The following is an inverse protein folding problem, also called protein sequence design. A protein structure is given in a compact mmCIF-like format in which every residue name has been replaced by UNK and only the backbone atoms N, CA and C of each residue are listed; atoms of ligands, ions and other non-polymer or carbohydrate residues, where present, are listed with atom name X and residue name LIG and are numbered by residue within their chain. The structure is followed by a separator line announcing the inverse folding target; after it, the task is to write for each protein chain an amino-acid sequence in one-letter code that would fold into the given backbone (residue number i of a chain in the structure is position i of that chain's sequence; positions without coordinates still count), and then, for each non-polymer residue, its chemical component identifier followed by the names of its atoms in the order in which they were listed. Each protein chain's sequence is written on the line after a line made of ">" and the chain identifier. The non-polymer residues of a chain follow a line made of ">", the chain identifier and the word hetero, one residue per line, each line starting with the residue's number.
data_IF_989277912179
#
_entry.id   IF_989277912179
#
_cell.length_a   1.000
_cell.length_b   1.000
_cell.length_c   1.000
_cell.angle_alpha   90.00
_cell.angle_beta   90.00
_cell.angle_gamma   90.00
#
_symmetry.space_group_name_H-M   'P 1'
#
loop_
_entity.id
_entity.type
_entity.pdbx_description
1 polymer ?
#
# COMPACT_ATOMS: atom_id res chain seq x y z
N UNK A 1 -18.58 -11.57 -4.60
CA UNK A 1 -18.94 -10.68 -3.66
C UNK A 1 -18.36 -9.43 -3.64
N UNK A 2 -18.29 -8.33 -3.39
CA UNK A 2 -17.76 -6.89 -3.88
C UNK A 2 -16.73 -7.04 -2.26
N UNK A 3 -15.40 -6.95 -2.20
CA UNK A 3 -14.93 -6.55 -1.20
C UNK A 3 -14.71 -5.39 -0.46
N UNK A 4 -15.17 -4.65 -0.23
CA UNK A 4 -15.83 -3.06 0.45
C UNK A 4 -14.16 -2.50 1.05
N UNK A 5 -13.59 -2.14 0.90
CA UNK A 5 -12.14 -1.69 1.21
C UNK A 5 -12.30 -0.63 2.44
N UNK A 6 -13.65 -0.04 2.22
CA UNK A 6 -13.67 1.46 3.32
C UNK A 6 -14.00 0.61 4.61
N UNK A 7 -14.91 -1.07 4.39
CA UNK A 7 -15.61 -1.69 5.65
C UNK A 7 -14.46 -2.35 6.07
N UNK A 8 -13.05 -2.61 5.70
CA UNK A 8 -12.35 -3.08 6.12
C UNK A 8 -11.02 -2.36 6.35
N UNK A 9 -11.06 -1.24 5.74
CA UNK A 9 -9.94 -0.13 6.28
C UNK A 9 -10.88 0.15 7.71
N UNK A 10 -12.07 0.45 8.17
CA UNK A 10 -12.74 0.99 9.44
C UNK A 10 -12.35 -0.45 10.52
N UNK A 11 -12.30 -1.41 10.07
CA UNK A 11 -11.99 -2.50 10.93
C UNK A 11 -10.57 -2.47 11.74
N UNK A 12 -9.91 -2.44 10.37
CA UNK A 12 -8.25 -2.18 10.73
C UNK A 12 -7.93 -1.09 11.55
N UNK A 13 -8.47 -0.38 11.30
CA UNK A 13 -8.18 1.03 12.05
C UNK A 13 -8.79 1.17 13.40
N UNK A 14 -10.04 0.40 13.72
CA UNK A 14 -10.47 0.33 15.29
C UNK A 14 -9.66 -1.16 15.88
N UNK A 15 -8.85 -1.91 15.45
CA UNK A 15 -7.80 -2.75 16.08
C UNK A 15 -6.83 -2.10 16.48
N UNK A 16 -6.10 -1.09 15.30
CA UNK A 16 -5.05 -0.21 15.45
C UNK A 16 -5.42 0.59 16.95
N UNK A 17 -6.29 1.34 16.54
CA UNK A 17 -6.78 2.73 17.29
C UNK A 17 -6.93 1.61 19.27
N UNK A 18 -7.21 0.54 19.36
CA UNK A 18 -7.79 -0.47 20.50
C UNK A 18 -6.24 -0.42 20.94
N UNK A 19 -5.04 -0.83 20.14
CA UNK A 19 -4.01 -1.23 20.62
C UNK A 19 -2.91 -0.38 21.11
N UNK A 20 -2.96 0.91 20.32
CA UNK A 20 -2.18 2.36 20.93
C UNK A 20 -3.21 2.82 22.10
N UNK A 21 -4.47 3.12 22.32
CA UNK A 21 -4.83 3.14 23.34
C UNK A 21 -4.50 1.97 24.78
N UNK A 22 -4.55 0.77 24.74
CA UNK A 22 -3.62 0.06 25.28
C UNK A 22 -2.30 0.32 25.69
N UNK A 23 -1.63 0.37 24.78
CA UNK A 23 0.00 0.66 25.01
C UNK A 23 -0.01 1.77 25.73
N UNK A 24 -0.55 3.12 25.20
CA UNK A 24 -0.59 4.40 25.63
C UNK A 24 -0.76 4.32 27.47
N UNK A 25 -2.40 3.73 27.65
CA UNK A 25 -2.16 3.44 29.16
C UNK A 25 -1.06 3.16 30.12
N UNK A 26 -0.12 1.98 29.31
CA UNK A 26 0.48 1.51 30.30
C UNK A 26 2.16 1.74 29.98
N UNK A 27 2.53 2.61 29.35
CA UNK A 27 3.80 3.01 28.96
C UNK A 27 3.73 4.71 28.66
N UNK A 28 2.58 5.05 29.08
CA UNK A 28 2.19 6.71 28.43
C UNK A 28 3.36 7.34 27.40
N UNK A 29 3.66 6.59 26.63
CA UNK A 29 4.12 6.55 24.78
C UNK A 29 2.71 6.30 23.92
N UNK A 30 3.12 7.39 22.47
CA UNK A 30 2.42 7.24 21.59
C UNK A 30 3.17 7.04 19.99
N UNK A 31 2.88 6.73 19.26
CA UNK A 31 3.51 6.53 18.06
C UNK A 31 3.08 7.85 17.30
N UNK A 32 4.41 8.30 16.39
CA UNK A 32 4.66 9.71 15.84
C UNK A 32 4.95 9.07 14.19
N UNK A 33 4.05 9.79 13.33
CA UNK A 33 4.29 9.76 12.03
C UNK A 33 4.60 11.22 11.61
N UNK A 34 5.17 11.09 10.79
CA UNK A 34 6.25 12.29 9.39
C UNK A 34 5.94 11.89 8.38
N UNK A 35 5.27 12.88 7.95
CA UNK A 35 5.07 13.14 6.48
C UNK A 35 5.31 14.05 6.02
N UNK A 36 6.43 14.42 4.39
CA UNK A 36 7.32 14.94 3.67
C UNK A 36 5.80 15.17 2.67
N UNK A 37 5.41 16.23 2.30
CA UNK A 37 5.04 16.64 1.29
C UNK A 37 6.12 17.87 0.73
N UNK A 38 5.91 17.65 -0.91
CA UNK A 38 7.10 18.93 -1.68
C UNK A 38 6.28 18.61 -2.63
N UNK A 39 5.91 20.77 -2.96
CA UNK A 39 4.93 21.21 -4.21
C UNK A 39 3.82 20.86 -3.77
N UNK A 40 3.34 21.30 -4.24
CA UNK A 40 1.40 21.53 -4.24
C UNK A 40 0.75 20.52 -5.59
N UNK A 41 1.09 19.70 -5.39
CA UNK A 41 0.24 18.57 -6.63
C UNK A 41 -0.83 17.93 -5.87
N UNK A 42 -2.19 18.67 -6.29
CA UNK A 42 -3.38 18.21 -5.80
C UNK A 42 -3.75 17.17 -5.98
N UNK A 43 -3.24 15.87 -6.23
CA UNK A 43 -3.86 14.62 -5.76
C UNK A 43 -2.87 13.96 -4.81
N UNK A 44 -1.77 14.48 -4.34
CA UNK A 44 -0.93 14.23 -3.29
C UNK A 44 -1.39 15.01 -1.74
N UNK A 45 -1.74 16.16 -2.17
CA UNK A 45 -2.72 17.26 -1.25
C UNK A 45 -3.33 16.28 -0.25
N UNK A 46 -4.70 15.77 -1.03
CA UNK A 46 -5.91 15.09 -1.01
C UNK A 46 -5.00 13.83 -0.45
N UNK A 47 -4.83 13.05 -0.81
CA UNK A 47 -3.57 11.44 0.22
C UNK A 47 -3.04 12.20 1.43
N UNK A 48 -2.46 12.78 1.73
CA UNK A 48 -1.66 13.75 2.35
C UNK A 48 -2.48 14.09 3.61
N UNK A 49 -3.46 14.47 3.47
CA UNK A 49 -5.01 15.42 4.51
C UNK A 49 -5.39 14.07 5.00
N UNK A 50 -5.72 13.26 4.04
CA UNK A 50 -6.21 11.98 4.59
C UNK A 50 -5.93 10.88 5.23
N UNK A 51 -4.12 10.77 5.04
CA UNK A 51 -3.34 10.22 6.03
C UNK A 51 -3.16 10.69 7.26
N UNK A 52 -3.19 12.11 7.33
CA UNK A 52 -3.08 13.08 8.72
C UNK A 52 -4.59 12.43 9.16
N UNK A 53 -5.28 12.98 8.63
CA UNK A 53 -6.81 12.53 9.50
C UNK A 53 -7.14 11.19 9.80
N UNK A 54 -6.44 10.30 9.45
CA UNK A 54 -6.74 9.06 9.57
C UNK A 54 -5.99 8.42 10.89
N UNK A 55 -4.64 9.45 10.47
CA UNK A 55 -3.54 8.76 12.08
C UNK A 55 -4.28 9.54 13.34
N UNK A 56 -4.57 10.84 13.33
CA UNK A 56 -5.70 11.30 14.49
C UNK A 56 -6.68 10.55 15.06
N UNK A 57 -7.08 9.54 14.34
CA UNK A 57 -8.66 9.08 14.45
C UNK A 57 -8.30 8.23 15.14
N UNK A 58 -7.04 7.48 15.01
CA UNK A 58 -6.39 5.90 15.58
C UNK A 58 -5.51 6.34 16.56
N UNK A 59 -5.05 7.68 17.09
CA UNK A 59 -4.13 8.36 17.95
C UNK A 59 -3.12 8.09 17.73
N UNK A 60 -2.32 8.23 16.97
CA UNK A 60 -0.93 8.49 16.31
C UNK A 60 -0.67 10.00 16.15
N UNK A 61 0.23 10.50 16.57
CA UNK A 61 0.50 11.92 16.53
C UNK A 61 1.51 11.86 15.15
N UNK A 62 0.75 12.60 14.08
CA UNK A 62 0.73 13.21 13.05
C UNK A 62 1.63 14.02 12.38
N UNK A 63 2.44 14.60 11.81
CA UNK A 63 2.78 15.76 11.73
C UNK A 63 2.73 15.83 9.97
N UNK A 64 2.98 16.59 9.47
CA UNK A 64 2.93 17.05 8.06
C UNK A 64 4.21 17.72 7.58
N UNK A 65 5.06 17.61 7.05
CA UNK A 65 6.44 18.78 6.41
C UNK A 65 6.11 19.23 5.35
N UNK A 66 5.74 20.19 4.84
CA UNK A 66 5.55 20.72 3.85
C UNK A 66 6.77 21.73 2.92
N UNK A 67 7.41 21.75 2.10
CA UNK A 67 8.11 22.18 1.04
C UNK A 67 7.89 22.69 -0.01
N UNK A 68 8.44 24.04 -0.77
CA UNK A 68 8.47 24.41 -1.51
C UNK A 68 8.92 23.42 -3.04
N UNK A 69 8.59 23.58 -4.32
CA UNK A 69 9.31 22.62 -5.58
C UNK A 69 10.64 22.69 -5.39
N UNK A 70 11.08 23.88 -4.75
CA UNK A 70 12.42 24.28 -5.20
C UNK A 70 13.74 23.81 -3.65
N UNK A 71 12.79 22.87 -3.30
CA UNK A 71 13.76 22.40 -1.98
C UNK A 71 14.85 21.72 -2.99
N UNK A 72 16.13 21.61 -2.60
CA UNK A 72 17.26 20.62 -3.19
C UNK A 72 16.98 19.36 -2.13
N UNK A 73 17.87 18.72 -2.55
CA UNK A 73 17.81 17.21 -2.30
C UNK A 73 18.89 16.95 -1.07
N UNK A 74 20.07 17.74 -1.20
CA UNK A 74 20.76 18.41 0.37
C UNK A 74 20.03 18.39 1.04
N UNK A 75 18.91 19.54 1.10
CA UNK A 75 18.29 19.88 2.29
C UNK A 75 17.06 19.24 2.72
N UNK A 76 16.54 18.21 2.10
CA UNK A 76 15.45 17.68 2.18
C UNK A 76 16.45 16.07 2.88
N UNK A 77 17.34 15.73 2.52
CA UNK A 77 18.24 14.62 3.16
C UNK A 77 18.76 14.77 4.49
N UNK A 78 19.06 16.21 4.77
CA UNK A 78 19.39 16.92 5.90
C UNK A 78 17.81 16.97 7.18
N UNK A 79 16.89 16.73 6.03
CA UNK A 79 15.88 17.02 7.27
C UNK A 79 15.20 15.80 7.84
N UNK A 80 15.60 14.34 6.78
CA UNK A 80 15.78 13.22 6.82
C UNK A 80 15.87 12.46 7.87
N UNK A 81 17.78 13.06 7.57
CA UNK A 81 18.84 12.25 8.80
C UNK A 81 18.23 12.65 10.44
N UNK A 82 17.06 14.17 10.61
CA UNK A 82 17.02 14.49 11.60
C UNK A 82 15.89 13.94 12.03
N UNK A 83 15.11 13.45 11.59
CA UNK A 83 13.80 12.93 11.29
C UNK A 83 14.01 11.03 12.12
N UNK A 84 15.59 10.90 11.43
CA UNK A 84 15.72 9.71 11.83
C UNK A 84 16.20 9.44 13.64
N UNK A 85 17.14 10.74 13.56
CA UNK A 85 17.47 10.99 15.11
C UNK A 85 16.04 10.95 15.92
N UNK A 86 15.13 11.76 15.71
CA UNK A 86 13.92 11.91 16.58
C UNK A 86 13.62 10.93 17.12
N UNK A 87 13.74 10.99 18.55
CA UNK A 87 12.67 9.45 19.12
C UNK A 87 11.46 9.60 19.14
N UNK A 88 10.73 10.67 18.66
CA UNK A 88 8.96 10.74 18.79
C UNK A 88 9.08 10.29 17.27
N UNK A 89 9.75 10.30 16.45
CA UNK A 89 9.24 9.83 15.04
C UNK A 89 9.52 8.57 15.04
N UNK A 90 8.39 7.31 14.60
CA UNK A 90 8.37 6.44 14.30
C UNK A 90 8.32 5.56 13.51
N UNK A 91 7.75 6.91 12.29
CA UNK A 91 7.23 6.85 10.96
C UNK A 91 8.08 8.22 10.17
N UNK A 92 8.34 7.23 8.90
CA UNK A 92 8.40 8.33 7.83
C UNK A 92 8.24 8.29 6.58
N UNK A 93 7.22 8.85 6.10
CA UNK A 93 6.79 9.22 4.72
C UNK A 93 7.19 10.52 4.12
N UNK A 94 7.91 9.86 2.50
CA UNK A 94 8.02 10.91 1.62
C UNK A 94 7.14 10.67 0.38
N UNK A 95 6.07 11.51 0.70
CA UNK A 95 4.66 11.62 -0.43
C UNK A 95 5.13 12.17 -1.82
N UNK A 96 4.96 10.46 -2.68
CA UNK A 96 5.32 10.57 -4.55
C UNK A 96 4.15 11.42 -4.98
N UNK A 97 4.56 11.42 -6.22
CA UNK A 97 5.93 11.80 -6.82
C UNK A 97 6.64 12.96 -6.19
N UNK A 98 8.13 13.06 -6.51
CA UNK A 98 9.03 13.88 -6.17
C UNK A 98 9.48 15.09 -7.19
N UNK A 99 9.62 15.88 -7.49
CA UNK A 99 10.11 17.02 -8.34
C UNK A 99 11.27 16.16 -8.84
N UNK A 100 11.36 16.51 -10.88
CA UNK A 100 12.45 16.11 -11.31
C UNK A 100 13.91 15.95 -10.99
N UNK A 101 14.29 16.96 -10.12
CA UNK A 101 15.28 17.28 -9.91
C UNK A 101 15.53 16.27 -8.63
N UNK A 102 14.77 15.89 -7.98
CA UNK A 102 15.22 14.70 -6.69
C UNK A 102 15.16 13.50 -6.89
N UNK A 103 16.19 12.83 -6.20
CA UNK A 103 16.29 11.43 -6.89
C UNK A 103 15.59 10.21 -5.85
N UNK A 104 14.17 9.99 -6.29
CA UNK A 104 13.58 9.32 -5.27
C UNK A 104 13.72 8.34 -4.41
N UNK A 105 14.87 7.18 -5.25
CA UNK A 105 15.65 6.10 -5.00
C UNK A 105 16.24 6.58 -3.50
N UNK A 106 17.76 7.93 -3.73
CA UNK A 106 18.27 8.34 -3.17
C UNK A 106 17.32 9.03 -1.77
N UNK A 107 16.53 9.44 -1.73
CA UNK A 107 15.82 9.62 -0.46
C UNK A 107 14.97 8.78 -0.11
N UNK A 108 14.36 7.71 -0.69
CA UNK A 108 13.95 6.55 0.01
C UNK A 108 15.27 5.76 0.85
N UNK A 109 16.32 5.57 0.43
CA UNK A 109 17.28 5.31 0.75
C UNK A 109 18.32 5.41 2.34
N UNK A 110 18.01 7.31 2.55
CA UNK A 110 18.05 7.77 3.30
C UNK A 110 16.99 7.51 4.78
N UNK A 111 15.64 7.09 4.29
CA UNK A 111 15.23 6.86 5.74
C UNK A 111 15.60 5.64 6.48
N UNK A 112 15.58 5.91 7.90
CA UNK A 112 16.29 4.58 8.67
C UNK A 112 14.92 3.48 8.13
N UNK A 113 15.37 2.42 7.85
CA UNK A 113 14.65 1.05 7.60
C UNK A 113 13.92 0.87 8.64
N UNK A 114 13.96 1.24 9.77
CA UNK A 114 13.27 0.87 10.92
C UNK A 114 11.88 1.72 10.98
N UNK A 115 11.95 2.69 10.24
CA UNK A 115 10.78 4.36 10.11
C UNK A 115 10.13 4.39 8.70
N UNK A 116 11.10 3.63 7.78
CA UNK A 116 10.17 3.20 6.26
C UNK A 116 9.09 2.47 6.25
N UNK A 117 8.11 3.46 6.78
CA UNK A 117 6.38 3.08 7.10
C UNK A 117 5.43 2.78 5.77
N UNK A 118 6.27 2.95 4.36
CA UNK A 118 5.70 3.06 3.22
C UNK A 118 6.40 1.60 2.73
N UNK A 119 7.40 1.44 3.50
CA UNK A 119 8.27 -0.01 3.22
C UNK A 119 8.86 -0.25 1.54
N UNK A 120 9.44 0.80 1.19
CA UNK A 120 10.92 1.05 0.24
C UNK A 120 11.42 0.94 0.24
N UNK A 121 12.13 1.24 1.22
CA UNK A 121 13.81 1.05 1.38
C UNK A 121 14.40 -0.61 1.03
N UNK A 122 15.87 -0.29 0.45
CA UNK A 122 15.79 -1.52 -0.09
C UNK A 122 15.81 -2.77 0.91
N UNK A 123 16.64 -2.23 2.47
CA UNK A 123 16.49 -3.37 3.35
C UNK A 123 15.25 -3.97 3.69
N UNK A 124 13.90 -3.19 3.73
CA UNK A 124 12.67 -3.58 3.98
C UNK A 124 12.10 -4.91 2.71
N UNK A 125 13.21 -4.23 1.70
CA UNK A 125 12.14 -5.14 0.34
C UNK A 125 13.46 -6.33 0.30
N UNK A 126 14.35 -6.25 0.14
CA UNK A 126 14.99 -7.71 0.74
C UNK A 126 14.73 -8.62 1.61
N UNK A 127 14.64 -7.94 3.19
CA UNK A 127 13.64 -8.59 4.27
C UNK A 127 12.96 -9.59 3.69
N UNK A 128 11.70 -8.69 2.98
CA UNK A 128 10.54 -9.56 2.83
C UNK A 128 10.96 -10.52 1.72
N UNK A 129 11.73 -10.40 0.98
CA UNK A 129 12.03 -11.59 -0.18
C UNK A 129 12.58 -12.39 0.51
N UNK A 130 13.59 -12.25 1.38
CA UNK A 130 14.37 -13.27 1.89
C UNK A 130 13.52 -13.72 3.36
N UNK A 131 11.87 -13.83 3.34
CA UNK A 131 10.80 -14.36 4.51
C UNK A 131 11.44 -13.64 5.89
N UNK A 132 11.81 -12.81 5.65
CA UNK A 132 12.14 -12.04 7.44
C UNK A 132 11.36 -10.60 7.52
N UNK A 133 11.13 -10.48 8.55
CA UNK A 133 10.21 -9.38 9.32
C UNK A 133 10.54 -8.46 9.15
N UNK A 134 9.86 -7.53 8.01
CA UNK A 134 9.91 -6.27 7.67
C UNK A 134 8.70 -5.50 7.54
N UNK A 135 9.21 -4.16 7.52
CA UNK A 135 7.98 -3.18 6.77
C UNK A 135 7.45 -3.27 5.35
N UNK A 136 6.13 -3.57 5.36
CA UNK A 136 5.88 -4.18 3.68
C UNK A 136 5.13 -3.22 2.89
N UNK A 137 5.57 -2.71 1.84
CA UNK A 137 4.25 -1.77 1.39
C UNK A 137 2.89 -2.05 1.29
N UNK A 138 2.62 -0.44 1.71
CA UNK A 138 1.24 -0.45 2.64
C UNK A 138 0.14 -1.19 1.26
N UNK A 139 0.35 -0.71 -0.02
CA UNK A 139 -0.52 -1.33 -1.18
C UNK A 139 -0.53 -2.74 -1.29
N UNK A 140 0.76 -3.22 -1.20
CA UNK A 140 0.57 -5.21 -1.55
C UNK A 140 0.05 -5.28 -0.24
N UNK A 141 0.74 -5.18 0.58
CA UNK A 141 -0.26 -5.77 2.14
C UNK A 141 -1.60 -5.18 2.29
N UNK A 142 -2.32 -4.80 2.32
CA UNK A 142 -3.94 -4.64 1.84
C UNK A 142 -4.31 -5.20 1.31
N UNK A 143 -3.66 -5.52 0.09
CA UNK A 143 -4.38 -6.47 -0.66
C UNK A 143 -4.25 -7.60 -0.65
N UNK A 144 -2.64 -8.08 0.02
CA UNK A 144 -2.89 -9.46 0.93
C UNK A 144 -3.65 -9.42 1.88
N UNK A 145 -4.21 -8.56 2.64
CA UNK A 145 -4.95 -8.84 4.04
C UNK A 145 -6.35 -9.41 3.38
N UNK A 146 -6.76 -8.30 2.40
CA UNK A 146 -8.17 -8.50 1.82
C UNK A 146 -8.04 -9.86 1.07
N UNK A 147 -7.05 -10.40 0.41
CA UNK A 147 -7.19 -11.77 0.30
C UNK A 147 -7.79 -12.61 1.20
N UNK A 148 -6.48 -12.91 1.90
CA UNK A 148 -6.95 -13.53 3.21
C UNK A 148 -7.91 -13.15 4.15
N UNK A 149 -8.33 -12.12 3.92
CA UNK A 149 -9.84 -11.99 4.28
C UNK A 149 -11.39 -13.46 3.62
N UNK A 150 -10.99 -13.05 2.65
CA UNK A 150 -11.83 -14.30 1.53
C UNK A 150 -11.66 -15.67 1.54
N UNK A 151 -10.35 -15.98 1.65
CA UNK A 151 -9.43 -17.20 1.53
C UNK A 151 -8.31 -16.98 2.66
N UNK A 152 -8.62 -18.08 3.83
CA UNK A 152 -6.95 -18.17 5.07
C UNK A 152 -5.95 -18.86 4.18
N UNK A 153 -6.22 -20.15 3.69
CA UNK A 153 -5.25 -20.89 2.92
C UNK A 153 -5.35 -20.48 1.63
N UNK A 154 -3.86 -19.98 0.73
CA UNK A 154 -3.57 -20.41 -0.03
C UNK A 154 -2.96 -20.78 -0.76
N UNK A 155 -2.07 -21.94 -0.31
CA UNK A 155 -1.15 -22.73 -0.36
C UNK A 155 -1.99 -23.45 -1.97
N UNK A 156 -0.67 -23.65 -2.60
CA UNK A 156 -1.28 -24.26 -4.26
C UNK A 156 -2.12 -23.43 -5.16
N UNK A 157 -2.37 -22.59 -4.81
CA UNK A 157 -3.22 -21.34 -5.94
C UNK A 157 -2.64 -20.97 -6.67
N UNK A 158 -2.93 -20.89 -7.99
CA UNK A 158 -2.11 -19.97 -8.94
C UNK A 158 -2.42 -18.09 -8.80
N UNK A 159 -1.53 -17.49 -8.61
CA UNK A 159 -1.69 -15.63 -8.51
C UNK A 159 -1.44 -15.40 -9.80
N UNK A 160 -1.76 -14.55 -10.51
CA UNK A 160 -1.24 -13.87 -11.44
C UNK A 160 -1.12 -12.06 -10.63
N UNK A 161 0.09 -11.97 -10.96
CA UNK A 161 0.30 -10.18 -10.42
C UNK A 161 0.60 -9.39 -11.87
N UNK A 162 -0.88 -8.71 -12.11
CA UNK A 162 -0.64 -7.69 -13.49
C UNK A 162 0.11 -6.51 -13.19
N UNK A 163 1.32 -6.22 -13.52
CA UNK A 163 2.38 -5.66 -13.15
C UNK A 163 3.36 -5.78 -12.13
N UNK A 164 4.78 -5.05 -12.44
CA UNK A 164 6.16 -5.27 -12.10
C UNK A 164 6.96 -4.17 -11.83
N UNK A 165 6.16 -3.11 -10.71
CA UNK A 165 6.78 -1.75 -9.63
C UNK A 165 7.18 -2.66 -8.92
N UNK A 166 8.53 -1.90 -8.52
CA UNK A 166 9.05 -1.88 -7.00
C UNK A 166 7.80 -1.50 -5.83
N UNK A 167 6.86 -0.90 -5.91
CA UNK A 167 6.25 -0.18 -5.06
C UNK A 167 4.77 -1.10 -4.84
N UNK A 168 4.33 -2.20 -5.90
CA UNK A 168 3.03 -2.83 -5.81
C UNK A 168 3.47 -4.16 -6.62
N UNK A 169 4.28 -4.34 -7.79
CA UNK A 169 4.28 -5.73 -8.40
C UNK A 169 5.22 -6.73 -7.35
N UNK A 170 6.12 -6.12 -7.38
CA UNK A 170 7.44 -7.10 -6.63
C UNK A 170 6.79 -7.35 -5.43
N UNK A 171 6.56 -6.53 -4.85
CA UNK A 171 6.37 -6.78 -2.74
C UNK A 171 5.02 -7.74 -2.81
N UNK A 172 3.68 -7.50 -3.74
CA UNK A 172 2.82 -8.72 -3.93
C UNK A 172 3.36 -10.22 -4.36
N UNK A 173 4.04 -10.11 -5.48
CA UNK A 173 4.87 -11.24 -5.56
C UNK A 173 5.07 -11.80 -3.98
N UNK A 174 5.86 -11.55 -3.61
CA UNK A 174 6.86 -12.01 -2.28
C UNK A 174 5.83 -12.38 -1.16
N UNK A 175 4.86 -11.67 -1.02
CA UNK A 175 3.27 -11.91 -0.25
C UNK A 175 3.15 -13.16 -1.02
N UNK A 176 2.49 -13.53 -2.01
CA UNK A 176 2.01 -14.53 -2.29
C UNK A 176 2.71 -15.43 -2.32
N UNK A 177 4.04 -15.33 -2.94
CA UNK A 177 4.85 -16.56 -2.64
C UNK A 177 5.16 -17.15 -0.89
N UNK A 178 5.31 -16.33 -0.09
CA UNK A 178 5.04 -16.73 1.22
C UNK A 178 4.12 -17.55 1.48
N UNK A 179 3.03 -17.30 1.10
CA UNK A 179 1.37 -17.71 0.93
C UNK A 179 1.31 -19.66 0.54
N UNK A 180 3.27 -19.82 0.04
CA UNK A 180 2.93 -21.55 -1.15
C UNK A 180 1.84 -21.13 -2.65
N UNK A 181 1.42 -19.77 -2.94
CA UNK A 181 1.49 -19.76 -4.54
C UNK A 181 2.28 -19.69 -5.48
N UNK A 182 1.75 -20.74 -6.62
CA UNK A 182 2.42 -20.56 -7.26
C UNK A 182 2.13 -18.90 -8.37
N UNK A 183 3.07 -18.87 -8.38
CA UNK A 183 3.40 -16.97 -8.74
C UNK A 183 3.58 -16.45 -10.70
N UNK A 184 2.79 -15.79 -11.06
CA UNK A 184 2.78 -15.75 -12.57
C UNK A 184 3.07 -14.07 -12.26
N UNK A 185 4.02 -13.67 -13.26
CA UNK A 185 4.11 -11.86 -13.25
C UNK A 185 3.66 -11.55 -14.59
N UNK A 186 2.58 -10.86 -14.79
CA UNK A 186 2.26 -10.26 -16.17
C UNK A 186 2.81 -8.90 -16.20
N UNK A 187 3.22 -8.38 -17.73
CA UNK A 187 3.64 -6.89 -17.46
C UNK A 187 3.36 -6.35 -19.08
N UNK A 188 3.42 -5.07 -19.81
CA UNK A 188 3.45 -4.77 -20.89
C UNK A 188 3.83 -5.48 -22.64
N UNK A 189 4.85 -6.02 -21.67
CA UNK A 189 5.75 -7.12 -22.60
C UNK A 189 5.19 -8.90 -22.62
N UNK A 190 4.22 -9.25 -21.89
CA UNK A 190 3.63 -10.48 -21.59
C UNK A 190 3.39 -10.97 -22.78
N UNK A 191 3.36 -11.77 -23.76
CA UNK A 191 2.27 -12.64 -24.38
C UNK A 191 1.32 -13.22 -23.90
N UNK A 192 -0.02 -13.29 -24.35
CA UNK A 192 -1.15 -14.09 -24.32
C UNK A 192 -1.39 -14.06 -22.59
N UNK A 193 -1.62 -12.94 -22.29
CA UNK A 193 -2.09 -12.09 -21.07
C UNK A 193 -3.41 -12.73 -20.07
N UNK A 194 -4.62 -12.55 -20.99
CA UNK A 194 -5.64 -13.06 -21.42
C UNK A 194 -5.59 -15.02 -20.80
N UNK A 195 -4.87 -15.47 -21.13
CA UNK A 195 -4.73 -16.72 -20.57
C UNK A 195 -4.08 -17.30 -19.45
N UNK A 196 -3.17 -16.05 -19.37
CA UNK A 196 -2.64 -16.65 -18.11
C UNK A 196 -3.74 -15.96 -16.87
N UNK A 197 -4.92 -15.15 -17.17
CA UNK A 197 -5.74 -14.68 -15.88
C UNK A 197 -7.00 -15.93 -16.05
N UNK A 198 -7.06 -16.62 -17.33
CA UNK A 198 -7.82 -17.38 -17.26
C UNK A 198 -7.57 -18.75 -16.18
N UNK A 199 -6.28 -18.84 -15.75
CA UNK A 199 -5.60 -20.40 -14.97
C UNK A 199 -5.71 -19.38 -13.59
N UNK A 200 -5.67 -18.35 -13.69
CA UNK A 200 -5.46 -17.66 -12.10
C UNK A 200 -6.89 -17.88 -11.09
N UNK A 201 -6.29 -18.08 -9.92
CA UNK A 201 -7.37 -17.81 -9.13
C UNK A 201 -7.30 -17.02 -8.07
N UNK A 202 -6.41 -16.38 -8.34
CA UNK A 202 -6.02 -14.88 -7.29
C UNK A 202 -5.18 -14.04 -8.73
N UNK A 203 -5.95 -12.66 -8.83
CA UNK A 203 -5.68 -12.02 -9.89
C UNK A 203 -5.65 -10.67 -9.29
N UNK A 204 -4.28 -10.10 -9.32
CA UNK A 204 -4.23 -8.94 -8.79
C UNK A 204 -3.49 -7.68 -10.08
N UNK A 205 -4.03 -6.90 -9.85
CA UNK A 205 -3.80 -5.85 -11.13
C UNK A 205 -3.36 -4.41 -10.93
N UNK A 206 -2.27 -4.49 -11.08
CA UNK A 206 -1.24 -2.97 -11.14
C UNK A 206 -0.66 -2.14 -12.46
N UNK A 207 -1.73 -1.78 -13.09
CA UNK A 207 -1.02 -1.91 -14.82
C UNK A 207 -0.99 -0.84 -15.18
N UNK A 208 -1.98 0.21 -14.64
CA UNK A 208 -2.11 1.81 -14.73
C UNK A 208 -3.17 2.06 -16.21
N UNK A 209 -3.61 0.99 -16.70
CA UNK A 209 -4.44 0.93 -17.42
C UNK A 209 -5.87 0.84 -17.73
N UNK A 210 -6.95 1.61 -17.58
CA UNK A 210 -8.17 1.78 -17.34
C UNK A 210 -9.32 0.15 -18.13
N UNK A 211 -9.64 -0.29 -17.83
CA UNK A 211 -10.30 -1.43 -18.15
C UNK A 211 -9.72 -2.39 -18.62
N UNK A 212 -8.27 -2.41 -18.38
CA UNK A 212 -7.66 -3.74 -18.93
C UNK A 212 -7.97 -4.95 -19.04
N UNK A 213 -8.57 -5.66 -17.67
CA UNK A 213 -8.93 -7.05 -17.52
C UNK A 213 -10.48 -6.86 -17.85
N UNK A 214 -10.68 -7.49 -18.48
CA UNK A 214 -12.18 -8.05 -18.52
C UNK A 214 -12.94 -9.33 -18.13
N UNK A 215 -14.31 -9.63 -18.47
CA UNK A 215 -14.52 -10.73 -17.22
C UNK A 215 -14.63 -11.92 -18.57
N UNK A 216 -14.53 -11.84 -19.37
CA UNK A 216 -13.71 -13.39 -20.03
C UNK A 216 -12.22 -13.87 -20.03
N UNK A 217 -11.92 -12.69 -19.37
CA UNK A 217 -10.14 -13.17 -18.88
C UNK A 217 -10.33 -13.73 -17.53
N UNK A 218 -11.11 -14.07 -16.48
CA UNK A 218 -11.36 -14.09 -15.37
C UNK A 218 -12.10 -15.45 -15.04
N UNK A 219 -11.08 -16.68 -14.82
CA UNK A 219 -11.44 -18.21 -14.08
C UNK A 219 -12.67 -17.39 -13.49
N UNK A 220 -13.92 -18.30 -13.67
CA UNK A 220 -14.80 -18.72 -12.84
C UNK A 220 -14.67 -18.75 -11.22
N UNK A 221 -14.85 -18.15 -10.05
CA UNK A 221 -14.70 -18.54 -8.88
C UNK A 221 -12.92 -17.64 -8.35
N UNK A 222 -12.35 -17.32 -9.28
CA UNK A 222 -11.13 -16.04 -9.13
C UNK A 222 -11.75 -14.79 -7.98
N UNK A 223 -10.43 -14.66 -7.05
CA UNK A 223 -10.40 -13.44 -6.36
C UNK A 223 -9.24 -12.72 -7.22
N UNK A 224 -10.43 -11.45 -7.43
CA UNK A 224 -9.63 -9.84 -8.19
C UNK A 224 -9.12 -8.80 -7.15
N UNK A 225 -8.42 -8.48 -7.21
CA UNK A 225 -7.48 -7.15 -6.56
C UNK A 225 -7.50 -6.20 -7.86
N UNK A 226 -8.09 -5.29 -7.96
CA UNK A 226 -7.83 -3.82 -8.36
C UNK A 226 -7.17 -3.24 -8.00
N UNK A 227 -5.87 -2.60 -8.02
CA UNK A 227 -5.11 -1.46 -7.17
C UNK A 227 -4.89 -0.22 -8.62
N UNK A 228 -5.49 -0.30 -9.57
CA UNK A 228 -5.62 0.70 -10.59
C UNK A 228 -6.32 2.14 -10.26
N UNK A 229 -5.45 3.03 -10.38
CA UNK A 229 -6.64 4.42 -10.37
C UNK A 229 -6.36 5.01 -12.11
N UNK A 230 -7.24 4.93 -12.46
CA UNK A 230 -7.35 5.77 -13.80
C UNK A 230 -8.40 6.79 -13.78
N UNK A 231 -7.60 8.48 -14.19
CA UNK A 231 -8.41 9.22 -14.30
C UNK A 231 -8.90 9.52 -15.49
N UNK A 232 -10.33 8.91 -16.04
CA UNK A 232 -11.03 9.13 -17.04
C UNK A 232 -12.17 10.19 -17.72
N UNK A 233 -11.72 11.24 -18.85
CA UNK A 233 -12.79 12.10 -19.13
C UNK A 233 -13.70 11.95 -19.25
N UNK A 234 -14.90 12.56 -18.72
CA UNK A 234 -15.97 12.75 -19.06
C UNK A 234 -16.69 13.64 -19.70
N UNK A 235 -17.91 14.18 -20.34
CA UNK A 235 -18.57 14.85 -20.50
C UNK A 235 -18.55 16.94 -19.23
N UNK A 236 -18.96 16.04 -18.41
CA UNK A 236 -18.69 17.13 -17.12
C UNK A 236 -17.62 16.62 -16.14
N UNK A 237 -16.52 16.65 -16.44
CA UNK A 237 -15.53 16.28 -15.28
C UNK A 237 -14.42 14.99 -15.34
N UNK A 238 -14.04 14.40 -14.48
CA UNK A 238 -13.46 12.95 -14.41
C UNK A 238 -13.87 11.60 -13.77
N UNK A 239 -13.84 10.28 -14.02
CA UNK A 239 -14.21 9.59 -13.15
C UNK A 239 -12.97 8.71 -12.89
N UNK A 240 -12.74 8.43 -11.63
CA UNK A 240 -12.04 7.58 -11.17
C UNK A 240 -12.57 5.65 -11.52
N UNK A 241 -11.80 5.11 -12.23
CA UNK A 241 -11.98 3.95 -12.57
C UNK A 241 -10.72 3.02 -12.18
N UNK A 242 -10.57 1.71 -12.30
CA UNK A 242 -9.74 0.88 -12.06
C UNK A 242 -9.14 -0.14 -13.33
N UNK A 243 -8.17 -0.89 -12.76
CA UNK A 243 -7.45 -1.60 -13.98
C UNK A 243 -8.76 -2.53 -14.84
N UNK A 244 -9.43 -2.84 -14.04
CA UNK A 244 -10.74 -4.22 -14.13
C UNK A 244 -11.82 -3.45 -14.99
N UNK A 245 -12.16 -3.92 -15.46
CA UNK A 245 -13.67 -3.70 -16.41
C UNK A 245 -14.61 -4.41 -15.07
N UNK A 246 -15.22 -3.54 -13.97
CA UNK A 246 -15.67 -4.28 -12.94
C UNK A 246 -17.14 -4.57 -13.46
N UNK A 247 -17.59 -4.09 -13.89
CA UNK A 247 -19.43 -4.43 -14.49
C UNK A 247 -19.25 -6.22 -15.33
N UNK A 248 -18.13 -6.56 -15.78
CA UNK A 248 -18.35 -8.04 -16.74
C UNK A 248 -17.95 -8.70 -15.50
N UNK A 249 -16.42 -8.55 -14.75
CA UNK A 249 -15.76 -9.04 -14.09
C UNK A 249 -16.54 -9.73 -12.50
N UNK A 250 -17.15 -8.80 -11.90
CA UNK A 250 -18.39 -8.90 -10.81
C UNK A 250 -19.04 -10.17 -11.17
N UNK A 251 -19.35 -10.34 -12.05
CA UNK A 251 -20.40 -11.94 -12.56
C UNK A 251 -19.60 -13.22 -12.19
N UNK A 252 -17.96 -13.18 -12.31
CA UNK A 252 -17.40 -14.04 -12.32
C UNK A 252 -16.61 -14.15 -11.72
N UNK A 253 -16.49 -13.12 -11.10
CA UNK A 253 -15.52 -13.52 -9.79
C UNK A 253 -15.88 -14.28 -8.05
N UNK A 254 -15.23 -14.77 -8.19
CA UNK A 254 -15.90 -15.17 -6.11
C UNK A 254 -15.77 -13.83 -5.61
N UNK A 255 -14.80 -12.82 -5.82
CA UNK A 255 -14.96 -11.62 -4.66
C UNK A 255 -13.76 -10.77 -5.79
N UNK A 256 -14.12 -9.67 -5.57
CA UNK A 256 -14.01 -8.28 -6.73
C UNK A 256 -13.46 -7.03 -5.74
N UNK A 257 -12.83 -6.29 -5.79
CA UNK A 257 -12.71 -4.72 -5.30
C UNK A 257 -13.16 -3.48 -5.88
N UNK A 258 -14.04 -2.91 -5.50
CA UNK A 258 -14.39 -2.08 -6.60
C UNK A 258 -13.07 -0.87 -6.80
N UNK A 259 -13.37 0.07 -7.68
CA UNK A 259 -12.65 1.50 -7.71
C UNK A 259 -13.15 2.47 -7.89
N UNK A 260 -13.50 3.33 -7.32
CA UNK A 260 -12.72 4.08 -6.09
C UNK A 260 -13.25 2.75 -4.75
N UNK A 261 -12.90 3.01 -3.60
CA UNK A 261 -13.43 2.25 -2.72
C UNK A 261 -13.03 0.99 -1.62
N UNK A 262 -12.10 -0.06 -3.27
CA UNK A 262 -11.33 -0.82 -2.70
C UNK A 262 -9.97 -0.89 -2.04
N UNK A 263 -9.02 -0.85 -2.87
CA UNK A 263 -7.06 -0.64 -1.90
C UNK A 263 -7.20 0.44 -1.43
N UNK A 264 -7.22 1.58 -2.30
CA UNK A 264 -6.84 3.07 -1.49
C UNK A 264 -7.04 3.22 -0.13
N UNK A 265 -8.47 2.93 0.57
CA UNK A 265 -8.76 3.43 1.93
C UNK A 265 -7.86 2.36 2.80
N UNK A 266 -7.46 0.66 2.55
CA UNK A 266 -7.04 -0.53 2.72
C UNK A 266 -5.60 -0.03 3.43
N UNK A 267 -4.89 0.70 2.13
CA UNK A 267 -3.38 1.29 2.09
C UNK A 267 -3.21 2.36 3.02
N UNK A 268 -4.02 3.46 3.49
CA UNK A 268 -4.16 4.44 4.08
C UNK A 268 -3.60 3.11 5.59
N UNK A 269 -4.69 2.26 5.88
CA UNK A 269 -4.54 1.87 7.28
C UNK A 269 -3.37 0.79 7.80
N UNK A 270 -2.70 0.36 6.49
CA UNK A 270 -1.76 -0.27 6.54
C UNK A 270 -0.61 0.86 6.33
N UNK A 271 -0.74 1.77 6.21
CA UNK A 271 0.53 3.13 6.38
C UNK A 271 0.54 3.19 8.13
N UNK A 272 -1.00 2.93 9.14
CA UNK A 272 -1.45 3.29 10.12
C UNK A 272 -0.51 2.03 11.09
N UNK A 273 -1.34 1.13 10.69
CA UNK A 273 -0.41 -0.49 10.78
C UNK A 273 1.02 -0.44 10.93
N UNK A 274 2.17 -0.05 10.06
CA UNK A 274 3.26 -0.28 9.86
C UNK A 274 3.80 0.82 10.74
N UNK A 275 2.96 2.15 10.82
CA UNK A 275 3.61 3.13 11.99
C UNK A 275 3.56 2.72 13.24
N UNK A 276 2.38 1.62 13.72
CA UNK A 276 2.48 1.01 14.77
C UNK A 276 3.31 -0.21 15.10
N UNK A 277 3.70 -0.91 14.32
CA UNK A 277 4.74 -1.89 13.89
C UNK A 277 6.09 -1.28 14.45
N UNK A 278 6.21 -0.48 13.51
CA UNK A 278 7.55 0.68 13.73
C UNK A 278 8.00 0.86 14.74
N UNK A 279 6.68 1.68 15.76
CA UNK A 279 6.90 1.96 17.25
C UNK A 279 7.05 0.73 17.85
N UNK A 280 6.81 -0.19 17.84
CA UNK A 280 6.75 -1.58 19.01
C UNK A 280 7.42 -1.57 18.73
N UNK A 281 8.56 -1.89 17.71
CA UNK A 281 9.52 -2.54 17.09
C UNK A 281 10.82 -1.66 18.11
N UNK A 282 11.06 -0.27 17.84
CA UNK A 282 11.85 0.55 18.35
C UNK A 282 11.91 0.92 19.86
N UNK A 283 10.62 0.47 20.36
CA UNK A 283 10.27 0.81 21.61
C UNK A 283 9.96 -0.28 22.54
N UNK A 284 11.14 -1.39 21.38
CA UNK A 284 11.38 -2.84 22.32
C UNK A 284 9.83 -3.07 23.37
N UNK A 285 8.52 -3.30 22.81
CA UNK A 285 7.01 -3.29 23.07
C UNK A 285 6.82 -4.59 22.38
N UNK A 286 6.68 -5.65 23.31
CA UNK A 286 5.97 -7.67 23.03
C UNK A 286 4.79 -6.84 21.74
N UNK A 287 5.06 -7.95 20.93
CA UNK A 287 3.56 -8.36 20.24
C UNK A 287 2.31 -8.98 21.01
N UNK A 288 1.80 -8.62 21.82
CA UNK A 288 0.88 -9.84 22.55
C UNK A 288 -0.11 -10.62 21.25
#
# INVERSE_FOLDING_TARGET
>A
MIIDGKKFARKLKFKIKKEIQSIKKKTRLTPGLTVILIGNHAPSEIYVRNKAISAKEVGINSKVLRFKNSISETKLISVIQRLNKDKKVHGILVQLPLPDHIHGHKIIEEIDPRKDVDGFHPVNVGNLSSGKDSLISCTPLGCYLMIKSIRKNLSGLNALMIGRSNLNGKPMVQLLLKEDCTVTIGHSKTKNLKELCKKADIVVVAAGRANLVKGDWIKKGAIVIDVGINRVKKKNGYKIIGDVEFKSVVKKAKAITPVPGGVGPVTIACLLNNTLKAFKKINHLSSK
#
